data_IF_428478247857
#
_entry.id   IF_428478247857
#
_cell.length_a   1.000
_cell.length_b   1.000
_cell.length_c   1.000
_cell.angle_alpha   90.00
_cell.angle_beta   90.00
_cell.angle_gamma   90.00
#
_symmetry.space_group_name_H-M   'P 1'
#
loop_
_entity.id
_entity.type
_entity.pdbx_description
1 polymer ?
#
# COMPACT_ATOMS: atom_id res chain seq x y z
N UNK A 1 51.92 -57.87 -36.32
CA UNK A 1 50.73 -56.49 -36.42
C UNK A 1 49.43 -58.07 -35.53
N UNK A 2 49.21 -57.45 -34.30
CA UNK A 2 48.28 -57.55 -34.01
C UNK A 2 48.14 -57.01 -32.23
N UNK A 3 46.97 -55.58 -32.03
CA UNK A 3 46.87 -55.35 -30.99
C UNK A 3 45.19 -55.50 -30.63
N UNK A 4 45.13 -55.60 -29.51
CA UNK A 4 43.29 -55.72 -28.96
C UNK A 4 42.48 -55.13 -28.48
N UNK A 5 41.68 -54.67 -29.07
CA UNK A 5 40.61 -53.92 -28.60
C UNK A 5 39.69 -54.42 -27.39
N UNK A 6 40.46 -53.75 -26.50
CA UNK A 6 39.46 -54.08 -25.04
C UNK A 6 39.84 -52.33 -24.62
N UNK A 7 39.96 -51.46 -25.00
CA UNK A 7 39.49 -50.01 -24.54
C UNK A 7 38.34 -49.07 -24.18
N UNK A 8 37.72 -50.01 -25.14
CA UNK A 8 36.03 -49.10 -25.61
C UNK A 8 35.07 -49.26 -25.21
N UNK A 9 35.25 -49.77 -23.65
CA UNK A 9 34.11 -49.83 -23.06
C UNK A 9 33.90 -49.33 -21.70
N UNK A 10 35.38 -48.63 -21.29
CA UNK A 10 35.06 -47.62 -20.14
C UNK A 10 34.62 -46.05 -19.67
N UNK A 11 34.38 -45.55 -21.60
CA UNK A 11 34.17 -44.54 -21.18
C UNK A 11 33.01 -43.95 -21.73
N UNK A 12 31.72 -45.10 -21.95
CA UNK A 12 30.65 -44.76 -22.06
C UNK A 12 29.64 -44.95 -20.48
N UNK A 13 30.20 -45.49 -19.76
CA UNK A 13 29.52 -45.35 -18.52
C UNK A 13 29.94 -43.88 -17.47
N UNK A 14 30.85 -43.08 -17.63
CA UNK A 14 30.88 -42.09 -17.17
C UNK A 14 29.72 -40.74 -17.68
N UNK A 15 29.38 -41.28 -18.70
CA UNK A 15 28.67 -39.94 -19.13
C UNK A 15 26.89 -39.43 -18.90
N UNK A 16 26.66 -40.66 -18.12
CA UNK A 16 25.09 -40.46 -18.18
C UNK A 16 24.78 -40.26 -16.21
N UNK A 17 25.87 -39.47 -15.96
CA UNK A 17 25.69 -39.07 -14.58
C UNK A 17 25.50 -37.67 -14.46
N UNK A 18 25.76 -36.93 -15.41
CA UNK A 18 25.68 -35.25 -15.44
C UNK A 18 24.23 -34.46 -15.73
N UNK A 19 23.15 -35.38 -15.66
CA UNK A 19 21.52 -34.61 -16.17
C UNK A 19 20.92 -34.78 -15.45
N UNK A 20 21.09 -35.00 -13.89
CA UNK A 20 20.01 -34.44 -13.14
C UNK A 20 20.87 -33.58 -12.43
N UNK A 21 20.99 -32.72 -12.35
CA UNK A 21 20.77 -31.57 -11.40
C UNK A 21 19.65 -30.78 -12.11
N UNK A 22 18.34 -30.84 -11.01
CA UNK A 22 17.63 -29.96 -11.29
C UNK A 22 17.73 -29.12 -10.24
N UNK A 23 18.13 -27.67 -11.08
CA UNK A 23 18.98 -26.35 -10.83
C UNK A 23 17.29 -25.70 -10.12
N UNK A 24 16.78 -25.55 -8.93
CA UNK A 24 16.37 -25.21 -8.12
C UNK A 24 16.30 -23.34 -8.75
N UNK A 25 16.94 -23.13 -8.70
CA UNK A 25 17.33 -21.91 -9.16
C UNK A 25 17.96 -20.98 -10.55
N UNK A 26 17.39 -21.69 -11.28
CA UNK A 26 17.81 -20.97 -12.78
C UNK A 26 17.89 -19.63 -12.55
N UNK A 27 18.29 -18.66 -13.21
CA UNK A 27 17.98 -16.91 -13.30
C UNK A 27 16.73 -16.78 -13.98
N UNK A 28 15.94 -15.97 -13.82
CA UNK A 28 14.68 -16.31 -14.75
C UNK A 28 15.14 -14.84 -16.48
N UNK A 29 14.24 -15.21 -16.92
CA UNK A 29 14.53 -14.28 -18.05
C UNK A 29 14.60 -12.56 -17.58
N UNK A 30 15.21 -12.21 -18.10
CA UNK A 30 15.05 -10.95 -17.68
C UNK A 30 14.10 -10.12 -18.36
N UNK A 31 12.95 -10.61 -19.14
CA UNK A 31 11.36 -9.98 -19.42
C UNK A 31 10.12 -10.86 -18.68
N UNK A 32 10.77 -11.99 -17.83
CA UNK A 32 10.02 -12.33 -16.65
C UNK A 32 10.12 -11.73 -15.57
N UNK A 33 11.58 -11.29 -15.01
CA UNK A 33 11.85 -10.34 -14.34
C UNK A 33 11.18 -9.17 -14.45
N UNK A 34 10.83 -8.36 -15.28
CA UNK A 34 10.30 -7.28 -15.51
C UNK A 34 9.08 -7.21 -15.30
N UNK A 35 8.27 -8.17 -16.39
CA UNK A 35 6.85 -8.18 -15.81
C UNK A 35 5.91 -8.73 -14.66
N UNK A 36 7.16 -9.46 -13.47
CA UNK A 36 6.51 -9.56 -12.41
C UNK A 36 6.91 -8.43 -11.54
N UNK A 37 7.81 -7.53 -12.03
CA UNK A 37 8.10 -6.21 -11.28
C UNK A 37 7.44 -4.90 -11.52
N UNK A 38 6.69 -5.30 -12.64
CA UNK A 38 5.97 -3.89 -13.07
C UNK A 38 4.55 -4.48 -12.26
N UNK A 39 4.01 -6.13 -12.15
CA UNK A 39 2.96 -6.11 -10.97
C UNK A 39 2.96 -6.17 -9.67
N UNK A 40 4.54 -6.03 -9.36
CA UNK A 40 4.55 -5.39 -8.12
C UNK A 40 4.45 -3.91 -8.20
N UNK A 41 4.98 -2.96 -8.89
CA UNK A 41 4.24 -1.70 -8.68
C UNK A 41 3.36 -1.48 -8.93
N UNK A 42 2.70 -2.15 -9.80
CA UNK A 42 1.06 -1.71 -9.70
C UNK A 42 0.41 -2.22 -8.99
N UNK A 43 0.80 -3.43 -7.63
CA UNK A 43 0.01 -3.47 -6.32
C UNK A 43 0.66 -2.14 -5.95
N UNK A 44 1.79 -2.07 -5.43
CA UNK A 44 2.17 -1.13 -4.77
C UNK A 44 2.17 -0.05 -4.78
N UNK A 45 1.80 0.86 -6.03
CA UNK A 45 0.78 1.79 -6.70
C UNK A 45 -0.70 1.93 -6.16
N UNK A 46 -1.32 0.62 -6.12
CA UNK A 46 -2.42 0.66 -5.22
C UNK A 46 -2.66 0.51 -4.03
N UNK A 47 -1.63 -0.21 -3.04
CA UNK A 47 -1.19 0.20 -1.92
C UNK A 47 -1.21 1.84 -1.59
N UNK A 48 -0.74 2.47 -2.14
CA UNK A 48 -0.18 3.68 -1.48
C UNK A 48 -1.74 5.17 -2.07
N UNK A 49 -2.56 4.71 -3.33
CA UNK A 49 -3.18 5.52 -3.70
C UNK A 49 -3.96 5.69 -2.33
N UNK A 50 -4.58 7.19 -2.42
CA UNK A 50 -6.08 7.31 -1.66
C UNK A 50 -7.47 6.92 -2.28
N UNK A 51 -8.04 6.93 -3.15
CA UNK A 51 -9.39 6.61 -3.74
C UNK A 51 -9.38 5.18 -3.38
N UNK A 52 -8.30 4.20 -3.11
CA UNK A 52 -8.61 3.01 -2.87
C UNK A 52 -8.43 2.25 -1.41
N UNK A 53 -8.90 3.72 -0.46
CA UNK A 53 -8.11 3.55 1.04
C UNK A 53 -6.62 2.68 1.14
N UNK A 54 -5.51 3.13 0.12
CA UNK A 54 -4.06 2.89 0.72
C UNK A 54 -4.00 4.00 1.93
N UNK A 55 -2.30 4.10 1.93
CA UNK A 55 -1.36 4.97 2.54
C UNK A 55 -1.52 6.18 2.36
N UNK A 56 -1.97 6.84 1.23
CA UNK A 56 -2.64 8.46 1.25
C UNK A 56 -3.71 8.69 1.66
N UNK A 57 -4.55 8.06 1.84
CA UNK A 57 -6.03 8.17 2.37
C UNK A 57 -6.18 8.48 4.58
N UNK A 58 -5.05 6.76 4.40
CA UNK A 58 -4.99 6.95 5.98
C UNK A 58 -3.90 8.16 6.61
N UNK A 59 -2.96 8.56 5.63
CA UNK A 59 -1.91 9.31 6.41
C UNK A 59 -2.95 10.92 6.09
N UNK A 60 -4.55 10.88 5.13
CA UNK A 60 -5.05 12.14 5.28
C UNK A 60 -6.15 12.02 6.77
N UNK A 61 -6.33 10.50 6.94
CA UNK A 61 -6.92 10.79 8.45
C UNK A 61 -6.40 11.21 9.49
N UNK A 62 -4.96 10.93 9.97
CA UNK A 62 -3.93 11.35 10.67
C UNK A 62 -3.85 12.93 10.51
N UNK A 63 -4.17 13.78 9.83
CA UNK A 63 -3.91 14.95 9.14
C UNK A 63 -5.24 15.46 9.58
N UNK A 64 -6.66 15.00 9.31
CA UNK A 64 -7.74 15.79 9.69
C UNK A 64 -8.18 15.51 11.20
N UNK A 65 -7.24 14.59 11.90
CA UNK A 65 -7.38 14.56 13.44
C UNK A 65 -7.11 15.64 14.06
N UNK A 66 -5.86 16.56 13.27
CA UNK A 66 -5.04 17.39 13.69
C UNK A 66 -5.91 18.77 13.62
N UNK A 67 -7.35 19.11 14.03
CA UNK A 67 -8.33 19.78 13.76
C UNK A 67 -8.99 19.88 14.75
N UNK A 68 -10.27 20.90 15.05
CA UNK A 68 -10.92 21.10 16.17
C UNK A 68 -11.97 20.07 15.73
N UNK A 69 -12.63 19.88 14.61
CA UNK A 69 -13.22 19.06 14.26
C UNK A 69 -13.24 17.83 14.16
N UNK A 70 -11.79 17.05 14.17
CA UNK A 70 -11.41 16.04 13.77
C UNK A 70 -11.90 15.58 12.69
N UNK A 71 -11.53 14.20 12.27
CA UNK A 71 -12.31 13.52 11.20
C UNK A 71 -13.79 13.36 11.35
N UNK A 72 -14.35 13.52 12.64
CA UNK A 72 -15.76 13.32 13.07
C UNK A 72 -16.60 13.97 12.77
N UNK A 73 -16.16 15.42 11.80
CA UNK A 73 -17.09 16.10 11.10
C UNK A 73 -16.58 15.78 9.54
N UNK A 74 -17.67 14.88 9.35
CA UNK A 74 -18.19 14.70 7.91
C UNK A 74 -18.19 15.91 6.97
N UNK A 75 -17.23 16.25 5.85
CA UNK A 75 -17.78 17.04 5.40
C UNK A 75 -18.01 16.55 3.76
N UNK A 76 -19.06 17.51 3.43
CA UNK A 76 -19.99 16.98 1.99
C UNK A 76 -19.02 16.87 0.50
N UNK A 77 -17.72 16.61 1.07
CA UNK A 77 -16.31 17.38 0.07
C UNK A 77 -15.43 16.49 0.00
N UNK A 78 -15.71 15.01 0.54
CA UNK A 78 -14.91 14.01 0.42
C UNK A 78 -15.01 13.56 -0.89
N UNK A 79 -14.20 13.07 -2.10
CA UNK A 79 -14.26 12.76 -3.39
C UNK A 79 -15.40 11.47 -3.55
N UNK A 80 -16.29 11.30 -2.79
CA UNK A 80 -17.43 10.16 -2.93
C UNK A 80 -18.47 10.74 -3.70
N UNK A 81 -19.09 10.57 -4.67
CA UNK A 81 -20.03 10.81 -5.46
C UNK A 81 -21.10 9.85 -4.95
N UNK A 82 -21.86 10.17 -4.11
CA UNK A 82 -22.96 8.91 -3.62
C UNK A 82 -24.39 9.56 -4.34
N UNK A 83 -25.27 8.59 -4.12
CA UNK A 83 -26.43 8.81 -4.04
C UNK A 83 -27.66 9.46 -3.53
N UNK A 84 -26.24 10.49 -2.35
CA UNK A 84 -27.12 11.40 -1.53
C UNK A 84 -25.69 11.95 -0.56
N UNK A 85 -26.06 13.34 -0.56
CA UNK A 85 -25.54 13.87 -0.50
C UNK A 85 -24.96 14.00 1.32
N UNK A 86 -25.31 13.03 2.18
CA UNK A 86 -25.38 12.78 3.25
C UNK A 86 -24.71 11.77 3.86
N UNK A 87 -24.58 10.65 3.13
CA UNK A 87 -24.05 9.28 3.93
C UNK A 87 -22.59 9.32 3.02
N UNK A 88 -21.53 9.90 3.34
CA UNK A 88 -20.12 10.27 2.53
C UNK A 88 -19.21 9.24 3.06
N UNK A 89 -19.66 8.89 4.89
CA UNK A 89 -18.57 8.29 5.58
C UNK A 89 -19.77 7.13 6.99
N UNK A 90 -19.23 6.85 7.22
CA UNK A 90 -19.85 5.94 9.00
C UNK A 90 -18.79 6.10 9.73
N UNK A 91 -18.84 6.80 11.00
CA UNK A 91 -17.97 7.05 11.66
C UNK A 91 -18.31 6.97 13.10
N UNK A 92 -18.01 5.94 13.42
CA UNK A 92 -18.41 5.68 15.54
C UNK A 92 -16.95 5.59 15.95
N UNK A 93 -17.31 6.43 17.07
CA UNK A 93 -15.96 6.53 18.34
C UNK A 93 -16.62 6.93 19.36
N UNK A 94 -15.49 5.94 20.34
CA UNK A 94 -15.39 6.33 21.66
C UNK A 94 -14.00 6.44 22.62
N UNK A 95 -14.14 6.97 23.66
CA UNK A 95 -12.85 7.60 24.36
C UNK A 95 -12.70 7.18 25.42
N UNK A 96 -11.47 6.41 25.97
CA UNK A 96 -11.44 5.32 27.09
C UNK A 96 -10.42 6.62 27.94
N UNK A 97 -10.91 7.19 29.11
CA UNK A 97 -10.28 8.45 29.51
C UNK A 97 -8.78 7.49 30.61
N UNK A 98 -8.80 6.22 31.03
CA UNK A 98 -7.59 5.22 31.61
C UNK A 98 -6.73 5.48 31.21
N UNK A 99 -7.08 5.21 29.68
CA UNK A 99 -5.17 5.31 28.70
C UNK A 99 -5.50 6.29 28.07
N UNK A 100 -6.64 7.38 27.87
CA UNK A 100 -6.65 8.83 27.21
C UNK A 100 -6.18 8.59 25.16
N UNK A 101 -7.18 7.56 25.34
CA UNK A 101 -7.41 6.76 24.31
C UNK A 101 -8.61 6.89 23.24
N UNK A 102 -8.70 7.29 21.99
CA UNK A 102 -9.63 6.97 21.56
C UNK A 102 -9.41 6.23 20.50
N UNK A 103 -10.53 5.37 20.36
CA UNK A 103 -11.64 4.35 19.84
C UNK A 103 -12.27 4.21 18.09
N UNK A 104 -11.88 4.85 16.95
CA UNK A 104 -12.66 4.73 16.00
C UNK A 104 -13.33 3.67 14.87
N UNK A 105 -14.11 3.54 14.34
CA UNK A 105 -14.77 2.64 13.85
C UNK A 105 -15.07 3.80 12.09
N UNK A 106 -14.61 2.97 11.36
CA UNK A 106 -14.61 4.28 9.77
C UNK A 106 -15.12 3.13 8.46
N UNK A 107 -16.27 3.37 8.03
CA UNK A 107 -17.05 2.49 7.18
C UNK A 107 -16.66 4.28 5.47
N UNK A 108 -16.06 3.93 4.40
CA UNK A 108 -16.66 4.85 3.44
C UNK A 108 -16.50 4.17 1.94
N UNK A 109 -17.78 4.41 0.78
CA UNK A 109 -17.49 3.62 0.00
C UNK A 109 -16.81 4.97 -1.54
N UNK A 110 -16.79 4.77 -2.45
CA UNK A 110 -16.17 5.52 -3.20
C UNK A 110 -16.77 5.12 -4.70
N UNK A 111 -17.31 6.03 -5.70
CA UNK A 111 -17.54 5.51 -6.88
C UNK A 111 -19.11 5.14 -6.80
N UNK A 112 -19.09 4.52 -8.05
CA UNK A 112 -20.44 3.04 -8.16
C UNK A 112 -20.27 1.68 -7.84
N UNK A 113 -20.95 1.03 -6.81
CA UNK A 113 -20.57 -0.73 -7.02
C UNK A 113 -20.18 -1.04 -8.16
N UNK A 114 -20.91 -0.69 -9.44
CA UNK A 114 -20.98 -1.61 -10.52
C UNK A 114 -20.11 -0.82 -11.19
N UNK A 115 -19.64 0.17 -11.24
CA UNK A 115 -18.87 1.31 -12.04
C UNK A 115 -16.83 1.05 -11.46
N UNK A 116 -16.33 1.48 -12.29
CA UNK A 116 -15.20 2.02 -12.24
C UNK A 116 -14.83 3.10 -12.50
N UNK A 117 -13.73 3.69 -11.59
CA UNK A 117 -13.45 3.12 -10.05
C UNK A 117 -13.97 3.20 -9.21
N UNK A 118 -14.16 2.03 -8.17
CA UNK A 118 -14.91 1.65 -7.19
C UNK A 118 -14.14 1.43 -5.85
N UNK A 119 -14.45 1.90 -4.80
CA UNK A 119 -13.84 1.06 -3.55
C UNK A 119 -14.77 1.21 -2.24
N UNK A 120 -14.85 0.16 -1.45
CA UNK A 120 -15.18 0.06 -0.18
C UNK A 120 -14.04 -0.33 0.58
N UNK A 121 -14.34 0.58 1.73
CA UNK A 121 -13.27 0.72 3.14
C UNK A 121 -13.61 0.19 4.41
N UNK A 122 -13.53 -0.15 5.07
CA UNK A 122 -14.02 -0.51 6.62
C UNK A 122 -12.50 -0.59 7.50
N UNK A 123 -13.06 0.39 8.64
CA UNK A 123 -11.59 0.63 9.24
C UNK A 123 -11.44 0.40 11.08
N UNK A 124 -10.63 -0.17 11.15
CA UNK A 124 -10.85 0.48 13.19
C UNK A 124 -9.27 0.84 13.32
N UNK A 125 -9.50 2.46 13.76
CA UNK A 125 -8.38 2.90 14.72
C UNK A 125 -8.17 2.69 15.92
N UNK A 126 -7.30 2.85 16.60
CA UNK A 126 -7.27 4.07 17.95
C UNK A 126 -6.09 5.10 17.82
N UNK A 127 -6.20 6.48 18.82
CA UNK A 127 -5.56 7.48 18.21
C UNK A 127 -5.48 7.87 20.02
N UNK A 128 -4.67 9.03 19.57
CA UNK A 128 -3.97 9.64 21.06
C UNK A 128 -3.63 11.18 21.05
N UNK A 129 -4.30 12.19 21.58
CA UNK A 129 -3.49 13.10 21.15
C UNK A 129 -2.28 13.65 22.45
N UNK A 130 -1.54 14.34 22.21
CA UNK A 130 -0.29 14.27 22.88
C UNK A 130 -0.01 16.13 23.37
N UNK A 131 0.11 16.66 24.53
CA UNK A 131 0.52 17.62 24.49
C UNK A 131 1.96 17.97 24.58
N UNK A 132 2.34 18.79 24.80
CA UNK A 132 3.79 19.63 24.49
C UNK A 132 4.85 18.47 25.44
N UNK A 133 4.34 18.33 26.63
CA UNK A 133 4.84 17.64 27.72
C UNK A 133 4.65 15.91 27.44
N UNK A 134 4.28 15.27 26.58
CA UNK A 134 3.40 14.08 26.08
C UNK A 134 2.77 13.35 26.91
N UNK A 135 1.99 14.03 27.32
CA UNK A 135 0.74 14.07 28.23
C UNK A 135 -0.43 13.66 27.43
N UNK A 136 -1.50 12.59 27.61
CA UNK A 136 -2.51 12.44 26.75
C UNK A 136 -3.64 13.84 27.74
N UNK A 137 -4.29 13.76 26.04
CA UNK A 137 -4.91 14.92 26.26
C UNK A 137 -6.55 14.51 25.74
N UNK A 138 -7.86 14.84 25.76
CA UNK A 138 -9.39 14.35 25.19
C UNK A 138 -9.54 14.96 23.66
N UNK A 139 -9.07 15.95 23.55
CA UNK A 139 -9.39 16.36 22.06
C UNK A 139 -7.80 17.26 21.74
N UNK A 140 -7.93 17.28 20.63
CA UNK A 140 -6.71 18.42 19.57
C UNK A 140 -6.47 20.00 20.19
N UNK A 141 -7.74 19.94 21.05
CA UNK A 141 -7.19 21.58 21.77
C UNK A 141 -8.33 21.55 23.20
N UNK A 142 -7.27 21.78 24.11
CA UNK A 142 -7.63 21.88 25.93
C UNK A 142 -7.74 23.02 26.15
N UNK A 143 -8.02 23.88 26.69
CA UNK A 143 -8.09 25.33 26.86
C UNK A 143 -7.55 26.47 26.02
N UNK A 144 -5.69 26.55 26.14
CA UNK A 144 -5.48 27.18 25.17
C UNK A 144 -4.37 26.27 24.81
N UNK A 145 -3.66 25.09 25.29
CA UNK A 145 -2.95 24.08 24.40
C UNK A 145 -3.66 23.40 23.20
N UNK A 146 -2.72 22.75 22.22
CA UNK A 146 -2.96 22.00 21.40
C UNK A 146 -2.35 21.25 21.19
N UNK A 147 -2.66 20.00 20.85
CA UNK A 147 -1.92 18.80 20.64
C UNK A 147 -0.57 19.09 19.78
N UNK A 148 0.48 18.48 20.32
CA UNK A 148 1.75 18.64 19.72
C UNK A 148 1.76 17.05 18.61
N UNK A 149 1.28 16.10 19.31
CA UNK A 149 1.74 14.82 18.91
C UNK A 149 0.47 13.64 18.91
N UNK A 150 0.36 13.07 17.58
CA UNK A 150 -0.81 12.38 17.22
C UNK A 150 -0.46 11.29 17.46
N UNK A 151 -0.79 9.72 18.54
CA UNK A 151 -0.04 8.30 18.08
C UNK A 151 -1.29 7.90 17.55
N UNK A 152 -1.29 7.52 16.49
CA UNK A 152 -2.28 6.91 15.89
C UNK A 152 -2.18 4.99 14.97
N UNK A 153 -2.93 4.32 15.66
CA UNK A 153 -2.73 2.83 15.19
C UNK A 153 -3.97 2.66 14.11
N UNK A 154 -3.26 1.72 12.79
CA UNK A 154 -4.73 1.11 12.74
C UNK A 154 -4.72 -0.50 12.82
N UNK A 155 -5.78 -0.73 13.87
CA UNK A 155 -6.10 -1.82 14.46
C UNK A 155 -5.99 -2.97 13.82
N UNK A 156 -7.00 -2.43 12.71
CA UNK A 156 -7.46 -3.55 11.50
C UNK A 156 -8.13 -2.83 10.20
N UNK A 157 -8.45 -3.48 9.32
CA UNK A 157 -9.34 -3.26 7.84
C UNK A 157 -9.52 -3.98 6.77
N UNK A 158 -10.85 -4.02 6.43
CA UNK A 158 -10.90 -4.58 5.53
C UNK A 158 -11.42 -3.46 4.08
N UNK A 159 -11.50 -4.54 3.23
CA UNK A 159 -12.53 -3.42 1.77
C UNK A 159 -11.71 -4.14 0.35
N UNK A 160 -12.84 -3.65 -0.80
CA UNK A 160 -12.38 -3.88 -2.00
C UNK A 160 -12.10 -2.53 -2.76
N UNK A 161 -11.22 -2.65 -3.98
CA UNK A 161 -11.21 -1.92 -4.48
C UNK A 161 -11.03 -2.16 -6.05
N UNK A 162 -11.50 -1.43 -6.65
CA UNK A 162 -11.58 -2.20 -8.92
C UNK A 162 -11.25 -0.33 -9.25
N UNK A 163 -10.42 -1.08 -10.22
CA UNK A 163 -9.89 0.09 -11.09
C UNK A 163 -10.64 -0.77 -12.61
N UNK A 164 -9.94 -0.31 -13.81
CA UNK A 164 -9.75 -0.83 -15.05
C UNK A 164 -8.80 -1.91 -15.10
N UNK A 165 -7.55 -1.77 -14.16
CA UNK A 165 -6.56 -2.99 -14.84
C UNK A 165 -6.11 -3.86 -13.41
N UNK A 166 -6.79 -3.47 -12.04
CA UNK A 166 -6.65 -4.00 -10.57
C UNK A 166 -7.97 -3.76 -10.07
N UNK A 167 -7.97 -5.39 -10.06
CA UNK A 167 -9.30 -5.73 -8.87
C UNK A 167 -8.50 -6.14 -7.36
N UNK A 168 -9.01 -5.75 -6.12
CA UNK A 168 -8.23 -5.78 -5.41
C UNK A 168 -9.24 -5.93 -3.80
N UNK A 169 -9.06 -7.38 -3.12
CA UNK A 169 -9.18 -7.52 -1.57
C UNK A 169 -8.22 -7.83 -0.56
N UNK A 170 -8.59 -6.54 0.18
CA UNK A 170 -7.77 -6.60 1.16
C UNK A 170 -8.47 -7.42 2.34
N UNK A 171 -7.62 -7.93 2.86
CA UNK A 171 -7.55 -9.76 4.09
C UNK A 171 -6.77 -9.31 5.37
N UNK A 172 -5.75 -7.93 5.12
CA UNK A 172 -5.45 -8.03 6.74
C UNK A 172 -4.66 -6.20 6.16
N UNK A 173 -4.75 -5.51 7.31
CA UNK A 173 -3.99 -4.22 7.59
C UNK A 173 -4.01 -3.84 9.35
N UNK A 174 -2.56 -3.62 9.31
CA UNK A 174 -2.02 -2.74 10.78
C UNK A 174 -0.89 -1.84 10.24
N UNK A 175 -1.00 -0.99 11.25
CA UNK A 175 0.19 0.08 11.34
C UNK A 175 0.05 0.96 12.60
N UNK A 176 0.96 1.78 12.83
CA UNK A 176 1.92 3.05 13.98
C UNK A 176 1.71 3.95 13.25
N UNK A 177 1.08 5.06 13.21
CA UNK A 177 1.95 6.23 12.38
C UNK A 177 2.23 7.01 13.88
N UNK A 178 3.19 7.93 14.39
CA UNK A 178 3.31 9.30 15.21
C UNK A 178 3.52 10.45 14.26
N UNK A 179 2.63 10.93 14.41
CA UNK A 179 2.26 12.64 13.38
C UNK A 179 3.02 13.27 14.37
N UNK A 180 4.50 14.27 14.67
CA UNK A 180 4.15 15.77 14.71
C UNK A 180 4.17 16.82 14.35
N UNK A 181 4.35 17.65 15.28
CA UNK A 181 3.85 18.92 15.01
C UNK A 181 2.78 19.28 14.34
N UNK A 182 2.00 18.65 14.93
CA UNK A 182 0.48 19.02 14.74
C UNK A 182 -0.46 19.94 15.14
N UNK A 183 0.61 21.32 15.75
CA UNK A 183 0.25 21.79 16.72
C UNK A 183 0.63 23.13 15.21
N UNK A 184 1.37 22.72 14.17
CA UNK A 184 1.97 23.81 13.59
C UNK A 184 1.07 23.95 12.16
N UNK A 185 1.74 24.30 10.79
CA UNK A 185 1.17 24.55 9.22
C UNK A 185 1.61 22.98 9.10
N UNK A 186 2.48 22.31 9.45
CA UNK A 186 3.39 21.36 8.23
C UNK A 186 3.51 19.92 9.55
N UNK A 187 2.82 18.85 9.21
CA UNK A 187 2.67 17.63 10.20
C UNK A 187 3.96 16.53 9.29
N UNK A 188 4.30 15.97 10.31
CA UNK A 188 5.89 15.36 10.12
C UNK A 188 5.11 13.75 10.30
N UNK A 189 4.95 12.67 9.46
CA UNK A 189 4.52 11.39 10.18
C UNK A 189 5.39 10.32 9.59
N UNK A 190 5.73 9.70 10.72
CA UNK A 190 6.85 8.55 10.58
C UNK A 190 5.97 7.55 11.38
N UNK A 191 6.16 6.21 10.79
CA UNK A 191 5.66 5.30 11.18
C UNK A 191 6.12 3.83 10.63
N UNK A 192 4.56 2.39 10.53
CA UNK A 192 5.36 1.33 9.60
C UNK A 192 3.50 1.23 9.67
N UNK A 193 3.37 0.67 8.32
CA UNK A 193 2.49 -0.08 7.78
C UNK A 193 2.39 -1.90 7.47
N UNK A 194 1.29 -2.69 7.55
CA UNK A 194 1.67 -3.70 7.34
C UNK A 194 -0.05 -3.54 6.35
N UNK A 195 -0.08 -4.94 5.19
CA UNK A 195 -1.11 -5.19 5.09
C UNK A 195 -1.20 -6.29 3.74
N UNK A 196 -2.12 -7.21 3.77
CA UNK A 196 -2.55 -8.29 3.02
C UNK A 196 -3.36 -8.38 2.43
N UNK A 197 -3.75 -8.45 0.95
CA UNK A 197 -4.61 -8.32 -0.38
C UNK A 197 -4.23 -9.63 -1.25
N UNK A 198 -5.72 -9.67 -1.80
CA UNK A 198 -5.60 -10.39 -2.98
C UNK A 198 -6.12 -9.44 -4.32
N UNK A 199 -4.98 -9.27 -5.20
CA UNK A 199 -4.74 -8.07 -6.80
C UNK A 199 -5.14 -9.40 -7.54
N UNK A 200 -5.94 -9.33 -8.48
CA UNK A 200 -6.44 -9.69 -9.61
C UNK A 200 -6.16 -8.72 -10.64
N UNK A 201 -4.98 -8.76 -11.51
CA UNK A 201 -4.24 -8.06 -12.61
C UNK A 201 -4.78 -8.17 -13.88
N UNK A 202 -5.53 -7.52 -14.59
CA UNK A 202 -6.02 -8.15 -15.81
C UNK A 202 -5.02 -7.01 -17.15
N UNK A 203 -4.77 -8.07 -18.12
CA UNK A 203 -4.14 -7.13 -19.28
C UNK A 203 -4.96 -7.87 -20.20
N UNK A 204 -4.78 -7.34 -21.55
CA UNK A 204 -4.99 -7.96 -22.74
C UNK A 204 -4.40 -9.19 -23.09
N UNK A 205 -3.26 -9.79 -22.69
CA UNK A 205 -2.74 -11.05 -23.00
C UNK A 205 -2.71 -12.01 -21.45
N UNK A 206 -2.96 -11.70 -20.37
CA UNK A 206 -2.97 -12.10 -18.83
C UNK A 206 -3.80 -11.80 -18.18
N UNK A 207 -4.41 -12.75 -17.10
CA UNK A 207 -5.21 -12.28 -16.00
C UNK A 207 -4.39 -13.22 -14.63
N UNK A 208 -4.08 -12.74 -13.78
CA UNK A 208 -3.55 -13.40 -12.56
C UNK A 208 -3.67 -12.30 -11.43
N UNK A 209 -4.06 -13.39 -10.40
CA UNK A 209 -4.23 -13.17 -8.98
C UNK A 209 -3.31 -12.85 -7.99
N UNK A 210 -2.48 -12.22 -7.84
CA UNK A 210 -1.09 -12.30 -6.61
C UNK A 210 -1.85 -11.58 -5.20
N UNK A 211 -1.41 -12.62 -4.13
CA UNK A 211 -2.20 -13.16 -3.01
C UNK A 211 -0.92 -12.71 -2.28
N UNK A 212 -0.86 -11.39 -1.78
CA UNK A 212 0.74 -10.71 -1.31
C UNK A 212 0.52 -10.25 -0.08
N UNK A 213 1.70 -9.60 0.70
CA UNK A 213 1.87 -8.85 1.80
C UNK A 213 2.76 -7.80 1.70
N UNK A 214 2.35 -6.57 1.93
CA UNK A 214 3.07 -5.10 1.76
C UNK A 214 3.66 -4.79 3.62
N UNK A 215 4.86 -4.93 3.64
CA UNK A 215 5.39 -3.92 4.19
C UNK A 215 6.13 -2.85 4.27
N UNK A 216 5.50 -1.43 5.34
CA UNK A 216 6.17 -0.46 4.86
C UNK A 216 6.67 0.39 6.03
N UNK A 217 7.73 1.31 5.99
CA UNK A 217 8.18 2.37 6.91
C UNK A 217 7.87 3.35 6.32
N UNK A 218 7.50 4.22 7.01
CA UNK A 218 7.28 6.04 6.57
C UNK A 218 8.03 6.47 7.00
N UNK A 219 9.22 7.30 6.40
CA UNK A 219 9.91 8.30 6.64
C UNK A 219 9.94 9.49 6.83
N UNK A 220 10.16 10.68 7.83
CA UNK A 220 9.77 12.16 7.16
C UNK A 220 8.36 12.39 6.69
N UNK A 221 7.08 11.48 6.05
CA UNK A 221 6.26 12.14 5.66
C UNK A 221 5.51 13.39 6.08
N UNK A 222 5.65 14.24 4.89
CA UNK A 222 4.99 15.77 5.27
C UNK A 222 3.53 15.56 4.48
N UNK A 223 2.62 16.56 5.76
CA UNK A 223 1.59 16.99 4.77
C UNK A 223 1.24 18.38 5.55
N UNK A 224 0.37 19.00 4.71
CA UNK A 224 -0.09 20.33 5.79
C UNK A 224 -1.62 20.23 6.48
N UNK A 225 -1.90 20.71 7.18
CA UNK A 225 -2.90 20.54 8.15
C UNK A 225 -4.21 21.40 7.01
N UNK A 226 -5.31 20.60 7.00
CA UNK A 226 -6.59 21.02 6.06
C UNK A 226 -7.27 20.53 5.90
N UNK A 227 -8.27 20.18 4.81
CA UNK A 227 -9.24 19.74 3.86
C UNK A 227 -9.06 18.59 3.16
N UNK A 228 -8.73 17.14 3.29
CA UNK A 228 -8.93 15.97 2.24
C UNK A 228 -8.40 15.93 0.92
N UNK A 229 -9.46 17.13 0.09
CA UNK A 229 -9.34 17.23 -1.31
C UNK A 229 -8.02 17.70 -1.25
N UNK A 230 -6.38 18.35 -0.72
CA UNK A 230 -5.91 18.82 -1.36
C UNK A 230 -4.46 17.76 -0.83
N UNK A 231 -4.80 16.91 -0.18
CA UNK A 231 -3.84 16.43 0.75
C UNK A 231 -3.15 15.26 -0.11
N UNK A 232 -3.46 14.97 -1.30
CA UNK A 232 -2.59 13.75 -2.01
C UNK A 232 -1.64 14.51 -2.77
N UNK A 233 -2.09 15.92 -3.10
CA UNK A 233 -0.58 16.83 -4.19
C UNK A 233 -0.24 17.22 -2.98
N UNK A 234 0.03 17.46 -1.90
CA UNK A 234 0.89 18.11 -1.18
C UNK A 234 1.81 17.09 -0.24
N UNK A 235 1.77 15.84 -0.24
CA UNK A 235 2.49 14.76 0.53
C UNK A 235 3.70 14.89 -0.11
N UNK A 236 4.68 14.73 0.78
CA UNK A 236 5.94 14.54 0.32
C UNK A 236 6.88 13.60 1.41
N UNK A 237 8.22 13.10 1.21
CA UNK A 237 8.91 11.98 2.29
C UNK A 237 8.83 10.39 1.60
N UNK A 238 9.18 9.99 2.12
CA UNK A 238 9.78 8.80 1.72
C UNK A 238 8.93 7.61 2.16
N UNK A 239 8.96 6.51 1.86
CA UNK A 239 8.15 5.21 2.09
C UNK A 239 9.42 3.91 1.91
N UNK A 240 9.69 3.28 2.56
CA UNK A 240 10.65 2.32 2.19
C UNK A 240 9.42 0.87 2.32
N UNK A 241 9.86 -0.47 1.85
CA UNK A 241 8.96 -1.77 1.90
C UNK A 241 9.79 -2.70 1.21
N UNK A 242 9.13 -3.87 1.36
CA UNK A 242 8.86 -4.86 0.80
C UNK A 242 7.55 -5.59 0.69
N UNK A 243 7.75 -5.86 -0.53
CA UNK A 243 6.66 -6.80 -1.33
C UNK A 243 6.64 -8.28 -1.23
N UNK A 244 5.77 -9.03 -0.87
CA UNK A 244 6.17 -10.40 -1.17
C UNK A 244 4.93 -11.22 -1.67
N UNK A 245 4.75 -11.94 -2.84
CA UNK A 245 3.40 -12.12 -3.79
C UNK A 245 3.55 -13.65 -3.92
N UNK A 246 2.33 -14.40 -3.66
CA UNK A 246 2.43 -15.50 -4.47
C UNK A 246 1.21 -15.31 -5.94
N UNK A 247 1.74 -15.48 -7.24
CA UNK A 247 1.41 -15.28 -8.13
C UNK A 247 0.67 -16.65 -8.98
N UNK A 248 -1.03 -16.32 -9.49
CA UNK A 248 -1.28 -17.31 -9.84
C UNK A 248 -1.96 -17.22 -11.10
N UNK A 249 -1.74 -17.53 -12.29
CA UNK A 249 -2.14 -17.53 -13.73
C UNK A 249 -3.03 -17.96 -13.96
N UNK A 250 -4.40 -17.40 -14.44
CA UNK A 250 -5.68 -17.91 -14.91
C UNK A 250 -5.94 -17.51 -16.39
N UNK A 251 -5.04 -17.10 -16.95
CA UNK A 251 -5.46 -16.98 -18.57
C UNK A 251 -4.00 -16.05 -18.94
N UNK A 252 -2.99 -17.03 -19.66
CA UNK A 252 -1.79 -16.34 -20.12
C UNK A 252 -0.48 -16.75 -18.90
N UNK A 253 0.32 -16.95 -19.58
CA UNK A 253 1.36 -17.09 -18.82
C UNK A 253 2.51 -15.92 -18.63
N UNK A 254 2.47 -14.31 -18.70
CA UNK A 254 3.13 -13.63 -19.30
C UNK A 254 4.25 -13.80 -18.13
N UNK A 255 4.83 -14.23 -17.48
CA UNK A 255 6.02 -15.14 -16.76
C UNK A 255 6.02 -16.04 -15.98
N UNK A 256 6.99 -16.57 -15.75
CA UNK A 256 6.91 -17.80 -15.19
C UNK A 256 7.35 -17.73 -13.45
N UNK A 257 7.97 -16.91 -12.92
CA UNK A 257 8.13 -16.49 -11.63
C UNK A 257 6.87 -16.32 -10.77
N UNK A 258 6.57 -17.20 -9.77
CA UNK A 258 5.18 -18.01 -8.71
C UNK A 258 5.30 -16.77 -7.97
N UNK A 259 6.77 -16.63 -7.05
CA UNK A 259 6.77 -15.78 -5.69
C UNK A 259 7.94 -14.63 -6.26
N UNK A 260 7.02 -13.91 -6.02
CA UNK A 260 7.34 -12.55 -6.27
C UNK A 260 7.72 -11.43 -4.89
N UNK A 261 9.08 -11.36 -4.58
CA UNK A 261 9.42 -11.13 -3.56
C UNK A 261 10.50 -9.54 -3.94
N UNK A 262 10.21 -8.30 -3.69
CA UNK A 262 10.47 -7.17 -4.47
C UNK A 262 10.73 -5.94 -2.99
N UNK A 263 11.67 -5.64 -2.83
CA UNK A 263 12.24 -3.98 -1.83
C UNK A 263 12.03 -2.94 -3.02
N UNK A 264 11.80 -2.39 -2.25
CA UNK A 264 11.66 -0.84 -3.28
C UNK A 264 11.75 0.39 -2.00
N UNK A 265 11.56 1.40 -2.66
CA UNK A 265 11.94 2.98 -1.80
C UNK A 265 10.73 3.50 -3.05
N UNK A 266 10.02 4.51 -2.59
CA UNK A 266 8.94 5.51 -2.43
C UNK A 266 9.03 6.85 -2.52
N UNK A 267 9.27 7.77 -3.38
CA UNK A 267 9.38 9.19 -3.33
C UNK A 267 7.97 9.62 -3.45
N UNK A 268 7.55 10.23 -2.42
CA UNK A 268 6.53 11.24 -2.28
C UNK A 268 6.25 12.79 -2.85
N UNK A 269 5.63 13.33 -3.76
CA UNK A 269 5.82 14.63 -4.07
C UNK A 269 4.67 14.86 -5.20
N UNK A 270 4.01 16.14 -5.27
CA UNK A 270 3.65 16.70 -6.28
C UNK A 270 2.26 16.07 -6.93
N UNK A 271 1.50 14.81 -6.04
CA UNK A 271 0.77 14.29 -6.83
C UNK A 271 0.98 12.44 -6.96
N UNK A 272 1.93 12.20 -7.15
CA UNK A 272 3.33 11.20 -7.25
C UNK A 272 3.73 10.20 -6.35
N UNK A 273 3.64 9.17 -6.48
CA UNK A 273 4.52 7.93 -5.71
C UNK A 273 5.65 7.87 -6.99
N UNK A 274 6.62 8.41 -6.96
CA UNK A 274 8.30 7.31 -7.60
C UNK A 274 8.01 6.34 -7.25
N UNK A 275 8.10 5.48 -8.01
CA UNK A 275 8.43 3.57 -6.89
C UNK A 275 9.63 3.35 -7.91
N UNK A 276 10.68 3.13 -6.68
CA UNK A 276 11.93 1.86 -7.23
C UNK A 276 12.11 1.30 -6.80
N UNK A 277 11.86 -0.06 -7.80
CA UNK A 277 12.26 -1.74 -7.42
C UNK A 277 13.40 -2.25 -8.52
N UNK A 278 14.23 -2.88 -7.99
CA UNK A 278 15.20 -3.07 -8.40
C UNK A 278 15.85 -2.41 -9.66
N UNK A 279 16.21 -1.15 -9.01
CA UNK A 279 16.49 0.00 -10.48
C UNK A 279 16.28 0.51 -11.43
N UNK A 280 14.92 -0.41 -11.76
CA UNK A 280 13.40 0.27 -12.08
C UNK A 280 12.83 1.42 -11.06
N UNK A 281 12.33 2.32 -12.04
CA UNK A 281 11.54 3.51 -11.92
C UNK A 281 10.37 3.34 -12.75
N UNK A 282 9.29 3.11 -11.67
CA UNK A 282 7.66 3.48 -11.88
C UNK A 282 7.28 4.87 -11.19
N UNK A 283 5.80 5.24 -12.00
CA UNK A 283 5.15 6.56 -11.35
C UNK A 283 4.13 6.37 -11.14
N UNK A 284 4.01 6.17 -10.19
CA UNK A 284 2.06 6.29 -9.71
C UNK A 284 1.77 7.74 -9.37
N UNK A 285 -0.40 7.62 -9.57
CA UNK A 285 -0.87 8.71 -9.44
C UNK A 285 -1.43 8.47 -7.83
N UNK A 286 -0.90 9.29 -7.12
CA UNK A 286 -1.21 9.14 -5.71
C UNK A 286 -2.80 9.43 -5.53
N UNK A 287 -3.66 10.17 -6.38
CA UNK A 287 -5.21 10.29 -5.62
C UNK A 287 -5.75 8.77 -6.40
N UNK A 288 -5.04 8.21 -7.48
CA UNK A 288 -5.85 7.09 -8.32
C UNK A 288 -5.36 5.50 -7.61
N UNK A 289 -4.18 5.18 -7.31
CA UNK A 289 -3.67 4.45 -6.95
C UNK A 289 -2.91 3.62 -8.25
N UNK A 290 -2.73 4.28 -9.24
CA UNK A 290 -2.53 3.53 -10.55
C UNK A 290 -1.50 3.49 -10.93
N UNK A 291 -0.04 2.87 -11.90
CA UNK A 291 0.95 3.56 -12.64
C UNK A 291 0.50 4.46 -13.81
N UNK A 292 0.77 5.44 -13.70
CA UNK A 292 1.11 6.32 -14.83
C UNK A 292 1.52 5.33 -16.17
N UNK A 293 1.42 5.00 -17.01
CA UNK A 293 1.62 4.85 -18.92
C UNK A 293 3.01 5.23 -18.82
N UNK A 294 3.86 4.22 -19.22
CA UNK A 294 4.92 5.16 -19.97
C UNK A 294 5.05 5.31 -20.98
N UNK A 295 5.14 6.26 -21.68
CA UNK A 295 4.73 6.80 -23.19
C UNK A 295 5.97 6.03 -23.92
N UNK A 296 5.41 4.47 -24.21
CA UNK A 296 6.58 3.63 -24.35
C UNK A 296 6.99 4.68 -26.46
#
# INVERSE_FOLDING_TARGET
MKFPKFVSLLFLACAAFLMTACDKNSPLSPQNEMNATEDAAESVASAIGSDNGGVADQLSDVIELASMKGIQEQSSSLLGKYTSETEIAKIDTSYDPATGTWTLKLQRERGNPNGVPYAQISRTYTYQYLNKNGQPQKYYIVGADTAYTIKFNIVEGTGTHRTRRLSQKLTGLSGNFTATGVNTRLITINGNYQRSAVDTITTREAVRTLDHTLKLTLTDVKGPIGKRLDHTRKFSGTISGTYTAFATFQRGESYSEKNINREFTIVLGDGESTIHIRGLKFVGDLLLGELKRLVR
#
